data_IF_607192004871
#
_entry.id   IF_607192004871
#
_cell.length_a   1.000
_cell.length_b   1.000
_cell.length_c   1.000
_cell.angle_alpha   90.00
_cell.angle_beta   90.00
_cell.angle_gamma   90.00
#
_symmetry.space_group_name_H-M   'P 1'
#
loop_
_entity.id
_entity.type
_entity.pdbx_description
1 polymer ?
#
# COMPACT_ATOMS: atom_id res chain seq x y z
N UNK A 1 28.66 -42.25 -23.81
CA UNK A 1 28.77 -42.48 -22.98
C UNK A 1 28.66 -41.77 -22.01
N UNK A 2 27.76 -41.52 -21.76
CA UNK A 2 27.21 -42.62 -20.27
C UNK A 2 27.67 -42.17 -19.02
N UNK A 3 27.45 -41.11 -18.10
CA UNK A 3 26.98 -41.55 -17.09
C UNK A 3 25.70 -41.24 -16.28
N UNK A 4 24.64 -42.21 -15.81
CA UNK A 4 23.39 -41.91 -15.46
C UNK A 4 22.96 -41.57 -13.92
N UNK A 5 21.49 -41.18 -13.72
CA UNK A 5 20.97 -41.07 -12.85
C UNK A 5 21.43 -41.11 -11.28
N UNK A 6 20.90 -39.72 -10.57
CA UNK A 6 20.75 -39.73 -9.54
C UNK A 6 20.52 -38.14 -9.12
N UNK A 7 19.42 -37.78 -10.05
CA UNK A 7 18.65 -37.11 -9.30
C UNK A 7 17.88 -37.09 -8.04
N UNK A 8 18.24 -35.99 -7.05
CA UNK A 8 17.42 -36.65 -5.69
C UNK A 8 16.22 -36.64 -6.02
N UNK A 9 15.63 -38.13 -5.68
CA UNK A 9 14.31 -38.29 -5.59
C UNK A 9 13.89 -37.65 -4.62
N UNK A 10 13.50 -36.17 -4.40
CA UNK A 10 13.36 -35.31 -3.58
C UNK A 10 12.07 -35.43 -2.86
N UNK A 11 11.65 -36.42 -2.03
CA UNK A 11 10.08 -37.14 -1.49
C UNK A 11 9.24 -36.34 -1.95
N UNK A 12 8.27 -36.59 -2.39
CA UNK A 12 7.28 -35.41 -3.33
C UNK A 12 6.39 -34.98 -1.40
N UNK A 13 6.93 -35.67 -0.67
CA UNK A 13 6.67 -34.24 0.74
C UNK A 13 7.34 -32.87 0.87
N UNK A 14 8.97 -33.21 0.80
CA UNK A 14 9.28 -31.94 0.92
C UNK A 14 8.59 -30.74 -0.30
N UNK A 15 8.17 -31.07 -1.62
CA UNK A 15 7.69 -30.08 -2.56
C UNK A 15 6.12 -29.60 -1.96
N UNK A 16 5.32 -30.15 -0.93
CA UNK A 16 4.17 -29.69 -0.55
C UNK A 16 4.11 -28.50 0.09
N UNK A 17 3.28 -27.40 -0.70
CA UNK A 17 2.93 -26.23 0.06
C UNK A 17 2.38 -25.70 1.32
N UNK A 18 3.43 -24.80 2.54
CA UNK A 18 3.10 -24.68 3.34
C UNK A 18 2.43 -23.50 3.51
N UNK A 19 2.82 -22.30 3.19
CA UNK A 19 2.15 -21.15 3.10
C UNK A 19 2.25 -20.67 1.94
N UNK A 20 1.15 -19.61 1.31
CA UNK A 20 0.95 -18.92 -0.02
C UNK A 20 1.12 -17.72 0.32
N UNK A 21 1.79 -16.87 0.06
CA UNK A 21 1.55 -15.43 0.56
C UNK A 21 1.69 -14.64 -1.11
N UNK A 22 0.37 -14.05 -1.08
CA UNK A 22 -0.07 -13.34 -2.13
C UNK A 22 0.31 -11.48 -1.86
N UNK A 23 0.88 -11.00 -2.40
CA UNK A 23 1.90 -9.40 -3.13
C UNK A 23 0.91 -9.04 -4.08
N UNK A 24 0.90 -7.44 -4.25
CA UNK A 24 0.98 -6.77 -5.36
C UNK A 24 1.65 -7.53 -6.72
N UNK A 25 2.69 -7.68 -6.21
CA UNK A 25 3.97 -8.09 -7.55
C UNK A 25 3.80 -9.03 -7.85
N UNK A 26 3.64 -10.61 -6.76
CA UNK A 26 4.30 -11.79 -6.74
C UNK A 26 3.65 -12.22 -6.12
N UNK A 27 3.64 -13.75 -6.50
CA UNK A 27 2.96 -14.60 -5.64
C UNK A 27 4.16 -15.36 -4.96
N UNK A 28 4.42 -15.34 -3.55
CA UNK A 28 5.39 -16.53 -3.11
C UNK A 28 4.75 -17.82 -2.38
N UNK A 29 5.40 -18.76 -2.75
CA UNK A 29 5.04 -20.16 -1.98
C UNK A 29 6.46 -20.62 -0.74
N UNK A 30 5.90 -20.86 0.23
CA UNK A 30 6.85 -21.65 1.38
C UNK A 30 6.90 -22.90 1.08
N UNK A 31 7.40 -23.96 0.80
CA UNK A 31 7.74 -25.35 1.24
C UNK A 31 8.23 -25.97 1.78
N UNK A 32 7.97 -27.03 2.61
CA UNK A 32 8.12 -27.81 3.99
C UNK A 32 9.58 -27.69 4.00
N UNK A 33 10.76 -27.85 2.49
CA UNK A 33 11.63 -27.54 2.65
C UNK A 33 12.88 -26.53 3.24
N UNK A 34 11.45 -25.57 3.60
CA UNK A 34 11.95 -24.25 4.14
C UNK A 34 12.05 -23.22 3.03
N UNK A 35 12.47 -23.56 1.62
CA UNK A 35 12.62 -22.86 0.51
C UNK A 35 11.33 -21.82 -0.06
N UNK A 36 11.39 -20.69 -0.10
CA UNK A 36 10.79 -19.96 -0.63
C UNK A 36 10.91 -19.75 -2.42
N UNK A 37 9.67 -20.07 -3.44
CA UNK A 37 9.93 -19.91 -4.22
C UNK A 37 8.90 -18.43 -5.35
N UNK A 38 9.07 -17.73 -5.69
CA UNK A 38 8.15 -16.57 -5.92
C UNK A 38 7.73 -15.97 -7.40
N UNK A 39 6.50 -16.34 -8.32
CA UNK A 39 6.25 -15.85 -9.62
C UNK A 39 5.18 -15.01 -9.75
N UNK A 40 5.52 -14.46 -10.93
CA UNK A 40 4.03 -13.70 -11.51
C UNK A 40 2.72 -14.57 -11.82
N UNK A 41 3.03 -15.90 -12.26
CA UNK A 41 2.34 -16.58 -13.15
C UNK A 41 2.14 -17.98 -12.45
N UNK A 42 0.67 -18.45 -12.43
CA UNK A 42 0.56 -19.71 -11.47
C UNK A 42 1.24 -20.67 -12.35
N UNK A 43 0.61 -20.68 -13.23
CA UNK A 43 1.33 -21.97 -14.75
C UNK A 43 2.68 -22.30 -14.59
N UNK A 44 3.84 -20.73 -14.79
CA UNK A 44 5.17 -20.82 -14.51
C UNK A 44 5.52 -21.25 -13.02
N UNK A 45 4.97 -21.28 -12.20
CA UNK A 45 5.09 -21.71 -10.49
C UNK A 45 4.79 -23.32 -10.56
N UNK A 46 3.91 -23.61 -11.74
CA UNK A 46 3.13 -25.31 -11.15
C UNK A 46 4.45 -25.95 -12.19
N UNK A 47 4.52 -25.28 -13.38
CA UNK A 47 5.69 -26.36 -13.98
C UNK A 47 6.82 -26.13 -13.65
N UNK A 48 7.46 -25.37 -12.15
CA UNK A 48 8.69 -25.04 -11.15
C UNK A 48 8.44 -26.19 -10.48
N UNK A 49 7.43 -26.69 -9.84
CA UNK A 49 7.37 -27.79 -8.72
C UNK A 49 7.41 -29.14 -9.27
N UNK A 50 7.96 -29.94 -8.31
CA UNK A 50 8.59 -31.20 -8.49
C UNK A 50 7.27 -31.76 -7.84
N UNK A 51 6.22 -32.22 -9.10
CA UNK A 51 4.65 -32.95 -8.66
C UNK A 51 3.62 -32.06 -9.89
N UNK A 52 4.04 -31.05 -10.65
CA UNK A 52 3.43 -29.97 -10.71
C UNK A 52 2.20 -30.09 -10.48
N UNK A 53 0.89 -30.19 -11.47
CA UNK A 53 -0.74 -29.93 -10.59
C UNK A 53 -1.16 -30.69 -9.66
N UNK A 54 -0.40 -31.96 -9.50
CA UNK A 54 -0.49 -32.84 -8.33
C UNK A 54 0.27 -31.94 -6.97
N UNK A 55 1.09 -31.33 -6.70
CA UNK A 55 1.62 -30.58 -5.90
C UNK A 55 0.49 -29.54 -5.04
N UNK A 56 -0.68 -28.84 -5.71
CA UNK A 56 -1.51 -28.57 -5.76
C UNK A 56 -3.31 -28.82 -5.74
N UNK A 57 -3.74 -29.62 -4.90
CA UNK A 57 -4.82 -30.90 -5.26
C UNK A 57 -6.10 -29.46 -5.08
N UNK A 58 -5.56 -27.99 -4.12
CA UNK A 58 -6.87 -27.38 -3.47
C UNK A 58 -6.51 -26.47 -5.09
N UNK A 59 -6.17 -26.74 -6.12
CA UNK A 59 -6.03 -25.22 -7.05
C UNK A 59 -5.28 -23.87 -6.43
N UNK A 60 -4.79 -23.92 -5.00
CA UNK A 60 -4.60 -22.41 -4.33
C UNK A 60 -3.71 -21.84 -5.15
N UNK A 61 -2.49 -21.72 -6.33
CA UNK A 61 -2.13 -21.49 -7.09
C UNK A 61 -2.76 -20.15 -7.59
N UNK A 62 -4.03 -21.11 -9.00
CA UNK A 62 -4.47 -20.54 -9.56
C UNK A 62 -5.48 -19.58 -8.43
N UNK A 63 -6.39 -19.61 -7.62
CA UNK A 63 -7.03 -19.21 -6.38
C UNK A 63 -6.17 -17.45 -6.29
N UNK A 64 -4.98 -18.14 -5.85
CA UNK A 64 -3.72 -16.71 -5.47
C UNK A 64 -3.95 -15.77 -6.66
N UNK A 65 -3.44 -16.06 -7.71
CA UNK A 65 -3.37 -15.09 -9.36
C UNK A 65 -4.35 -14.59 -9.24
N UNK A 66 -6.16 -15.49 -9.57
CA UNK A 66 -6.63 -14.76 -9.32
C UNK A 66 -7.12 -13.34 -8.46
N UNK A 67 -7.18 -13.87 -6.97
CA UNK A 67 -7.09 -12.50 -6.23
C UNK A 67 -5.92 -11.42 -6.71
N UNK A 68 -4.85 -11.47 -7.12
CA UNK A 68 -3.89 -11.21 -7.63
C UNK A 68 -4.03 -9.72 -8.13
N UNK A 69 -5.02 -10.84 -9.54
CA UNK A 69 -5.14 -10.01 -10.77
C UNK A 69 -6.37 -9.45 -10.52
N UNK A 70 -7.50 -9.88 -9.96
CA UNK A 70 -8.62 -9.09 -9.85
C UNK A 70 -8.44 -7.76 -8.21
N UNK A 71 -8.32 -8.52 -7.93
CA UNK A 71 -8.75 -7.52 -6.28
C UNK A 71 -7.45 -6.83 -6.06
N UNK A 72 -6.28 -6.72 -6.63
CA UNK A 72 -5.45 -5.97 -6.31
C UNK A 72 -4.80 -4.73 -7.56
N UNK A 73 -5.48 -4.03 -7.13
CA UNK A 73 -5.33 -3.07 -7.86
C UNK A 73 -4.65 -1.71 -7.29
N UNK A 74 -3.30 -1.44 -7.88
CA UNK A 74 -2.08 -0.68 -7.37
C UNK A 74 -2.54 0.97 -7.77
N UNK A 75 -2.77 1.18 -9.25
CA UNK A 75 -2.56 2.44 -10.07
C UNK A 75 -3.31 3.43 -9.14
N UNK A 76 -4.11 3.28 -8.76
CA UNK A 76 -5.10 4.50 -7.62
C UNK A 76 -3.63 4.84 -6.48
N UNK A 77 -2.74 3.83 -5.94
CA UNK A 77 -2.34 4.03 -4.92
C UNK A 77 -0.76 4.79 -5.35
N UNK A 78 -0.31 4.54 -6.60
CA UNK A 78 1.04 5.44 -7.44
C UNK A 78 0.44 6.97 -7.79
N UNK A 79 -0.98 7.27 -7.87
CA UNK A 79 -1.30 8.39 -8.21
C UNK A 79 -1.53 9.24 -7.49
N UNK A 80 -1.77 8.81 -5.47
CA UNK A 80 -1.69 9.43 -4.71
C UNK A 80 -0.33 9.69 -3.88
N UNK A 81 0.41 9.03 -4.19
CA UNK A 81 2.06 8.70 -3.89
C UNK A 81 2.18 10.24 -4.72
N UNK A 82 2.15 10.31 -5.72
CA UNK A 82 2.23 11.46 -6.53
C UNK A 82 1.84 12.62 -6.53
N UNK A 83 0.67 12.49 -6.20
CA UNK A 83 -0.25 13.87 -5.50
C UNK A 83 0.87 14.60 -3.96
N UNK A 84 0.86 13.22 -3.04
CA UNK A 84 1.19 13.26 -2.12
C UNK A 84 2.96 13.97 -2.31
N UNK A 85 3.51 13.60 -2.58
CA UNK A 85 4.75 13.97 -3.22
C UNK A 85 5.43 15.44 -3.56
N UNK A 86 4.12 15.85 -4.82
CA UNK A 86 4.18 17.04 -5.41
C UNK A 86 3.52 18.17 -3.92
N UNK A 87 2.30 17.77 -3.23
CA UNK A 87 1.88 18.54 -2.01
C UNK A 87 3.53 18.58 -1.02
N UNK A 88 4.17 17.80 -0.88
CA UNK A 88 5.35 17.89 0.02
C UNK A 88 6.11 19.41 -0.43
N UNK A 89 6.40 18.73 -1.88
CA UNK A 89 7.32 20.12 -2.65
C UNK A 89 6.61 21.54 -2.71
N UNK A 90 5.57 21.63 -2.31
CA UNK A 90 4.77 22.82 -1.87
C UNK A 90 4.37 23.24 -0.61
N UNK A 91 4.36 22.17 -0.06
CA UNK A 91 4.70 22.64 1.37
C UNK A 91 6.35 23.49 1.66
N UNK A 92 6.79 23.05 1.44
CA UNK A 92 8.07 23.19 1.32
C UNK A 92 9.15 24.47 0.58
N UNK A 93 7.88 25.20 -0.22
CA UNK A 93 7.96 26.33 -0.85
C UNK A 93 7.22 27.57 0.46
N UNK A 94 6.72 27.22 1.70
CA UNK A 94 6.14 28.07 2.57
C UNK A 94 6.76 29.02 3.41
N UNK A 95 6.66 30.41 3.36
CA UNK A 95 7.61 31.02 3.83
C UNK A 95 7.80 31.09 5.37
N UNK A 96 9.25 30.65 5.47
CA UNK A 96 9.81 30.69 6.75
C UNK A 96 9.86 31.98 7.88
N UNK A 97 10.05 31.71 9.03
CA UNK A 97 10.29 32.65 10.21
C UNK A 97 11.44 33.43 9.73
N UNK A 98 11.07 35.09 9.62
CA UNK A 98 12.35 36.29 9.41
C UNK A 98 12.10 37.30 10.39
N UNK A 99 13.22 37.83 10.64
CA UNK A 99 13.36 39.14 11.47
C UNK A 99 13.24 40.27 10.91
N UNK A 100 11.73 40.97 11.16
CA UNK A 100 11.61 42.57 10.62
C UNK A 100 11.95 43.11 11.80
N UNK A 101 12.59 44.71 11.40
CA UNK A 101 13.13 45.40 12.44
C UNK A 101 11.95 46.29 11.99
N UNK A 102 11.00 47.12 13.45
CA UNK A 102 10.20 47.97 13.62
C UNK A 102 10.83 49.30 13.21
N UNK A 103 9.53 50.10 13.11
CA UNK A 103 10.14 51.81 13.19
C UNK A 103 10.57 51.81 14.39
N UNK A 104 11.17 51.20 15.60
CA UNK A 104 11.27 52.07 17.03
C UNK A 104 12.89 50.91 17.25
N UNK A 105 13.05 50.55 16.14
CA UNK A 105 14.40 49.64 16.40
C UNK A 105 14.41 48.14 16.87
N UNK A 106 13.10 47.76 17.38
CA UNK A 106 12.49 46.41 17.83
C UNK A 106 12.96 45.37 16.71
N UNK A 107 13.83 44.58 16.89
CA UNK A 107 13.47 43.45 16.24
C UNK A 107 12.31 42.30 16.35
N UNK A 108 11.40 42.08 15.13
CA UNK A 108 10.31 41.30 16.03
C UNK A 108 10.60 40.28 14.16
N UNK A 109 10.15 38.76 15.12
CA UNK A 109 9.95 37.53 14.48
C UNK A 109 8.72 37.73 13.98
N UNK A 110 8.37 37.81 12.36
CA UNK A 110 6.84 37.88 11.60
C UNK A 110 7.34 36.33 11.19
N UNK A 111 5.92 35.80 10.78
CA UNK A 111 5.83 35.03 9.66
C UNK A 111 4.76 35.28 8.58
N UNK A 112 5.55 35.30 7.21
CA UNK A 112 4.56 35.69 6.31
C UNK A 112 3.23 34.49 6.12
N UNK A 113 2.37 35.38 5.63
CA UNK A 113 0.94 34.29 4.68
C UNK A 113 1.61 33.44 3.62
N UNK A 114 1.27 32.07 3.75
CA UNK A 114 1.44 31.79 2.77
C UNK A 114 0.54 31.93 1.91
N UNK A 115 1.01 32.00 0.63
CA UNK A 115 0.36 32.17 -0.83
C UNK A 115 -1.51 31.69 -0.95
N UNK A 116 -2.76 32.41 -0.69
CA UNK A 116 -3.61 31.71 -1.40
C UNK A 116 -3.48 30.76 -2.23
N UNK A 117 -3.11 31.10 -3.51
CA UNK A 117 -2.99 29.99 -4.82
C UNK A 117 -2.30 28.72 -4.22
N UNK A 118 -0.73 28.96 -3.87
CA UNK A 118 -0.51 27.44 -3.21
C UNK A 118 -0.99 26.71 -2.79
N UNK A 119 -1.83 27.25 -1.06
CA UNK A 119 -2.47 27.04 -0.08
C UNK A 119 -3.09 25.71 -0.61
N UNK A 120 -4.45 26.79 -1.27
CA UNK A 120 -5.41 26.14 -2.06
C UNK A 120 -5.37 24.68 -2.75
N UNK A 121 -4.13 24.71 -3.65
CA UNK A 121 -3.37 23.87 -4.61
C UNK A 121 -2.81 22.77 -3.68
N UNK A 122 -2.08 22.76 -2.94
CA UNK A 122 -1.53 21.97 -1.48
C UNK A 122 -2.83 21.69 -1.08
N UNK A 123 -3.72 21.99 -0.55
CA UNK A 123 -5.11 20.93 -0.16
C UNK A 123 -5.89 20.54 -0.97
N UNK A 124 -5.85 20.93 -1.94
CA UNK A 124 -6.83 19.81 -3.23
C UNK A 124 -6.09 18.15 -3.57
N UNK A 125 -4.10 19.18 -3.58
CA UNK A 125 -3.71 17.63 -3.80
C UNK A 125 -3.64 16.59 -3.08
N UNK A 126 -3.41 17.30 -1.33
CA UNK A 126 -3.67 16.13 -0.30
C UNK A 126 -5.15 16.13 -0.16
N UNK A 127 -6.11 16.39 -0.69
CA UNK A 127 -7.38 15.97 -0.13
C UNK A 127 -7.62 14.66 -1.26
N UNK A 128 -7.25 15.12 -3.03
CA UNK A 128 -6.98 14.04 -3.71
C UNK A 128 -6.36 12.76 -3.57
N UNK A 129 -5.09 12.90 -2.44
CA UNK A 129 -4.33 11.48 -2.15
C UNK A 129 -4.91 10.92 -1.34
N UNK A 130 -5.79 11.80 -0.04
CA UNK A 130 -6.65 11.00 1.15
C UNK A 130 -7.76 10.23 0.16
N UNK A 131 -8.46 10.48 -0.62
CA UNK A 131 -9.63 10.11 -0.91
C UNK A 131 -9.45 8.61 -2.00
N UNK A 132 -8.16 9.13 -2.91
CA UNK A 132 -7.14 7.92 -4.02
C UNK A 132 -6.42 7.11 -2.93
N UNK A 133 -5.74 7.51 -1.83
CA UNK A 133 -5.24 6.49 -1.02
C UNK A 133 -6.57 5.59 -0.21
N UNK A 134 -7.63 6.24 0.32
CA UNK A 134 -8.68 6.06 0.94
C UNK A 134 -9.56 4.89 0.36
N UNK A 135 -9.92 4.96 -0.88
CA UNK A 135 -10.61 4.35 -1.60
C UNK A 135 -9.98 2.61 -1.85
N UNK A 136 -8.40 3.04 -2.09
CA UNK A 136 -7.70 1.97 -2.40
C UNK A 136 -7.41 1.10 -1.44
N UNK A 137 -7.07 1.42 -0.14
CA UNK A 137 -6.41 0.63 1.30
C UNK A 137 -8.01 0.08 1.46
N UNK A 138 -9.14 0.56 1.18
CA UNK A 138 -10.77 -0.10 1.45
C UNK A 138 -11.09 -0.51 0.62
N UNK A 139 -10.95 -0.76 -0.71
CA UNK A 139 -10.86 -1.77 -1.81
C UNK A 139 -10.03 -3.30 -1.78
N UNK A 140 -8.74 -2.84 -1.35
CA UNK A 140 -8.09 -4.42 -0.77
C UNK A 140 -8.12 -4.79 0.54
N UNK A 141 -8.66 -3.97 1.46
CA UNK A 141 -9.36 -4.28 2.90
C UNK A 141 -10.22 -5.46 2.43
N UNK A 142 -11.28 -4.99 1.74
CA UNK A 142 -12.58 -5.70 1.20
C UNK A 142 -12.22 -6.72 0.81
N UNK A 143 -11.45 -6.58 -0.65
CA UNK A 143 -11.28 -7.87 -1.21
C UNK A 143 -10.51 -8.80 -0.54
N UNK A 144 -9.87 -8.90 0.68
CA UNK A 144 -8.52 -9.52 1.36
C UNK A 144 -9.69 -10.15 2.63
N UNK A 145 -10.65 -9.24 2.64
CA UNK A 145 -11.82 -10.37 3.51
C UNK A 145 -12.50 -10.73 3.25
N UNK A 146 -13.21 -10.87 1.86
CA UNK A 146 -13.67 -11.67 1.17
C UNK A 146 -12.93 -12.95 0.43
N UNK A 147 -11.86 -12.53 0.12
CA UNK A 147 -10.95 -13.78 -0.16
C UNK A 147 -10.62 -14.85 1.25
N UNK A 148 -10.30 -14.32 2.17
CA UNK A 148 -10.11 -14.66 3.45
C UNK A 148 -11.87 -15.72 3.59
N UNK A 149 -12.74 -15.02 3.24
CA UNK A 149 -14.00 -15.89 4.18
C UNK A 149 -14.34 -17.06 3.07
N UNK A 150 -14.33 -16.61 1.53
CA UNK A 150 -14.08 -17.62 0.98
C UNK A 150 -13.33 -19.02 0.27
N UNK A 151 -12.39 -18.72 1.27
CA UNK A 151 -11.04 -19.32 1.48
C UNK A 151 -11.55 -20.63 2.15
N UNK A 152 -11.86 -20.20 3.59
CA UNK A 152 -12.20 -20.62 4.41
C UNK A 152 -13.61 -21.87 4.57
N UNK A 153 -14.65 -21.15 3.64
CA UNK A 153 -15.58 -21.69 3.13
C UNK A 153 -15.61 -22.80 2.42
N UNK A 154 -14.54 -22.70 1.31
CA UNK A 154 -14.20 -23.53 0.39
C UNK A 154 -13.54 -24.67 0.85
N UNK A 155 -12.53 -24.57 1.81
CA UNK A 155 -11.43 -25.56 2.42
C UNK A 155 -11.84 -25.82 3.46
N UNK A 156 -13.19 -26.00 3.98
CA UNK A 156 -13.26 -27.09 5.38
C UNK A 156 -12.58 -26.63 6.45
N UNK A 157 -11.77 -25.42 6.42
CA UNK A 157 -10.73 -25.00 7.31
C UNK A 157 -9.69 -25.71 7.76
N UNK A 158 -9.38 -26.53 6.12
CA UNK A 158 -8.12 -27.40 6.04
C UNK A 158 -7.18 -26.25 5.71
N UNK A 159 -7.16 -25.16 5.85
CA UNK A 159 -5.93 -24.12 5.40
C UNK A 159 -6.68 -23.12 6.08
N UNK A 160 -5.58 -22.26 6.90
CA UNK A 160 -5.73 -21.08 7.39
C UNK A 160 -5.55 -19.69 6.23
N UNK A 161 -6.52 -19.31 6.18
CA UNK A 161 -6.13 -17.61 5.44
C UNK A 161 -6.10 -16.69 6.08
N UNK A 162 -5.02 -15.87 6.21
CA UNK A 162 -5.42 -14.42 6.68
C UNK A 162 -5.15 -13.55 5.93
N UNK A 163 -5.39 -12.13 6.31
CA UNK A 163 -4.62 -10.81 5.94
C UNK A 163 -3.59 -10.48 6.14
N UNK A 164 -2.61 -10.05 5.40
CA UNK A 164 -1.55 -9.47 5.80
C UNK A 164 -1.48 -7.90 6.66
N UNK A 165 -1.09 -8.18 8.12
CA UNK A 165 -2.21 -7.24 9.31
C UNK A 165 -0.81 -6.32 8.81
N UNK A 166 0.59 -6.40 8.43
CA UNK A 166 1.29 -5.51 8.76
C UNK A 166 1.55 -4.56 7.32
N UNK A 167 1.22 -5.30 5.90
CA UNK A 167 0.67 -4.51 4.98
C UNK A 167 -0.53 -3.41 5.52
N UNK A 168 -1.72 -4.21 5.67
CA UNK A 168 -2.90 -3.58 6.21
C UNK A 168 -2.94 -2.13 7.10
N UNK A 169 -1.95 -2.54 8.32
CA UNK A 169 -1.40 -1.17 9.35
C UNK A 169 -0.99 -0.05 8.36
N UNK A 170 0.36 -0.51 7.22
CA UNK A 170 1.08 0.28 7.04
C UNK A 170 0.00 1.21 5.98
N UNK A 171 -0.85 0.65 5.23
CA UNK A 171 -2.23 1.37 4.43
C UNK A 171 -2.87 2.24 5.20
N UNK A 172 -3.40 1.73 6.14
CA UNK A 172 -4.21 2.57 7.24
C UNK A 172 -3.72 3.64 7.95
N UNK A 173 -2.12 3.57 7.86
CA UNK A 173 -1.43 4.96 8.82
C UNK A 173 -1.40 5.81 7.56
N UNK A 174 -1.27 5.27 5.88
CA UNK A 174 -0.97 6.18 4.99
C UNK A 174 -2.21 6.72 4.76
N UNK A 175 -3.04 6.21 4.84
CA UNK A 175 -4.60 7.01 5.21
C UNK A 175 -4.65 7.98 6.05
N UNK A 176 -4.41 7.61 7.47
CA UNK A 176 -4.56 8.17 8.81
C UNK A 176 -3.70 9.78 8.39
N UNK A 177 -2.52 9.85 8.02
CA UNK A 177 -1.48 10.59 7.92
C UNK A 177 -2.11 11.52 6.63
N UNK A 178 -2.08 11.11 5.25
CA UNK A 178 -2.84 12.03 4.56
C UNK A 178 -4.18 12.56 4.50
N UNK A 179 -5.22 12.22 5.64
CA UNK A 179 -6.01 12.88 6.14
C UNK A 179 -5.91 13.77 6.97
N UNK A 180 -4.97 13.49 8.47
CA UNK A 180 -4.15 14.13 9.26
C UNK A 180 -3.50 15.73 8.19
N UNK A 181 -3.14 15.53 7.04
CA UNK A 181 -2.32 17.05 6.07
C UNK A 181 -3.30 17.42 5.81
N UNK A 182 -4.59 16.82 5.15
CA UNK A 182 -5.93 17.49 4.43
C UNK A 182 -6.36 18.35 5.84
N UNK A 183 -6.82 17.59 6.22
CA UNK A 183 -7.56 18.45 7.55
C UNK A 183 -6.83 19.74 8.28
N UNK A 184 -5.27 19.25 8.31
CA UNK A 184 -4.36 20.43 8.91
C UNK A 184 -4.29 21.46 7.67
N UNK A 185 -3.91 21.57 6.72
CA UNK A 185 -4.64 22.83 5.90
C UNK A 185 -5.68 23.45 5.86
N UNK A 186 -6.52 22.68 5.72
CA UNK A 186 -7.97 23.23 5.71
C UNK A 186 -8.45 24.07 6.91
N UNK A 187 -7.45 23.32 8.33
CA UNK A 187 -7.70 24.60 9.29
C UNK A 187 -7.02 25.49 9.39
N UNK A 188 -5.66 25.68 8.66
CA UNK A 188 -4.58 26.51 8.77
C UNK A 188 -5.59 27.70 7.63
N UNK A 189 -6.24 26.83 6.65
CA UNK A 189 -6.86 28.37 5.52
C UNK A 189 -8.33 28.98 5.89
N UNK A 190 -8.62 28.24 7.21
CA UNK A 190 -10.09 28.50 7.39
C UNK A 190 -9.94 29.31 8.60
N UNK A 191 -8.35 29.07 9.35
CA UNK A 191 -7.82 30.45 10.61
C UNK A 191 -7.55 31.27 9.94
N UNK A 192 -6.66 31.92 8.57
CA UNK A 192 -6.14 32.46 7.87
C UNK A 192 -7.44 33.62 7.37
N UNK A 193 -8.41 33.08 7.18
CA UNK A 193 -9.95 33.89 6.70
C UNK A 193 -10.63 34.94 7.55
N UNK A 194 -10.51 33.52 8.97
CA UNK A 194 -11.33 34.42 10.28
C UNK A 194 -10.09 35.45 10.95
N UNK A 195 -9.05 35.70 10.41
CA UNK A 195 -7.96 36.50 11.50
C UNK A 195 -7.93 37.72 10.68
N UNK A 196 -8.10 37.89 8.89
CA UNK A 196 -8.48 38.23 8.11
C UNK A 196 -9.28 39.58 7.81
N UNK A 197 -10.81 38.46 8.09
CA UNK A 197 -11.98 39.24 8.50
C UNK A 197 -11.95 40.43 10.68
N UNK A 198 -11.13 39.63 10.87
CA UNK A 198 -11.40 40.68 12.40
C UNK A 198 -10.32 41.37 11.83
N UNK A 199 -9.22 41.68 11.27
CA UNK A 199 -8.48 42.66 11.32
C UNK A 199 -9.11 44.19 10.39
N UNK A 200 -9.91 43.91 9.21
CA UNK A 200 -10.86 44.59 8.56
C UNK A 200 -11.36 45.32 8.97
#
# INVERSE_FOLDING_TARGET
MGDAFAGPVRNASLSKIQQVNVGFMAICLKLHAGTWICGTSAQDMVNGLVGGAAADPLNLIYIAETVRSRVLFFGLLFVAIIFTFFGIVLLATFPGWHDEEDSEGSERQVKPFPSRRVSQIALSLYTAAFLLSFITVLWQHLGSAAAYTLANALTYDTIDASVGAGAMALGWVGVGLSALTALGMLLMIMSIRVLAALIV
#
